data_IF_016857886775
#
_entry.id   IF_016857886775
#
_cell.length_a   1.000
_cell.length_b   1.000
_cell.length_c   1.000
_cell.angle_alpha   90.00
_cell.angle_beta   90.00
_cell.angle_gamma   90.00
#
_symmetry.space_group_name_H-M   'P 1'
#
loop_
_entity.id
_entity.type
_entity.pdbx_description
1 polymer ?
#
# COMPACT_ATOMS: atom_id res chain seq x y z
N UNK A 1 0.23 10.64 -26.91
CA UNK A 1 1.01 11.52 -26.88
C UNK A 1 0.83 12.58 -25.76
N UNK A 2 -0.50 13.51 -25.53
CA UNK A 2 -0.73 14.74 -25.03
C UNK A 2 -1.00 14.43 -23.67
N UNK A 3 -1.36 12.91 -23.32
CA UNK A 3 -1.54 13.03 -21.64
C UNK A 3 -0.56 12.66 -21.16
N UNK A 4 0.67 11.97 -21.86
CA UNK A 4 2.18 12.04 -20.97
C UNK A 4 3.00 13.25 -20.92
N UNK A 5 2.56 14.06 -22.28
CA UNK A 5 3.48 15.38 -21.85
C UNK A 5 2.64 16.32 -20.72
N UNK A 6 0.96 15.77 -20.02
CA UNK A 6 0.74 16.88 -18.78
C UNK A 6 0.92 16.08 -18.12
N UNK A 7 0.96 14.96 -17.90
CA UNK A 7 1.97 13.99 -17.12
C UNK A 7 3.49 14.50 -16.52
N UNK A 8 4.01 14.66 -17.15
CA UNK A 8 5.71 14.84 -16.96
C UNK A 8 5.47 16.48 -16.58
N UNK A 9 4.95 17.96 -16.72
CA UNK A 9 4.56 18.58 -16.44
C UNK A 9 4.10 19.35 -14.96
N UNK A 10 2.81 17.85 -15.02
CA UNK A 10 2.07 17.97 -13.71
C UNK A 10 3.54 17.22 -12.77
N UNK A 11 4.00 16.67 -13.19
CA UNK A 11 4.80 16.24 -11.80
C UNK A 11 6.58 16.92 -11.77
N UNK A 12 6.58 18.12 -12.43
CA UNK A 12 7.60 19.24 -12.56
C UNK A 12 6.98 20.39 -11.53
N UNK A 13 5.58 20.58 -11.54
CA UNK A 13 5.19 21.27 -11.01
C UNK A 13 5.03 20.92 -9.45
N UNK A 14 4.57 19.79 -9.48
CA UNK A 14 4.69 18.77 -7.91
C UNK A 14 6.19 18.92 -7.19
N UNK A 15 7.10 18.74 -8.00
CA UNK A 15 8.37 18.91 -7.55
C UNK A 15 8.85 19.63 -6.70
N UNK A 16 8.27 21.08 -7.72
CA UNK A 16 8.92 22.74 -7.83
C UNK A 16 7.97 22.85 -5.79
N UNK A 17 6.77 22.94 -6.27
CA UNK A 17 6.13 22.71 -5.18
C UNK A 17 6.51 21.92 -4.10
N UNK A 18 6.30 20.84 -4.12
CA UNK A 18 7.23 20.17 -2.52
C UNK A 18 8.74 20.53 -2.22
N UNK A 19 9.64 21.18 -3.05
CA UNK A 19 10.70 22.01 -2.78
C UNK A 19 10.41 23.15 -2.44
N UNK A 20 9.95 24.27 -2.22
CA UNK A 20 9.12 25.51 -2.26
C UNK A 20 8.54 25.05 -0.29
N UNK A 21 8.08 23.87 -0.30
CA UNK A 21 7.58 23.27 0.95
C UNK A 21 8.33 22.99 1.90
N UNK A 22 9.52 22.86 1.61
CA UNK A 22 10.63 22.23 2.36
C UNK A 22 11.13 23.46 2.88
N UNK A 23 11.52 24.53 1.88
CA UNK A 23 12.51 25.66 2.04
C UNK A 23 11.66 26.49 2.70
N UNK A 24 10.55 26.67 3.03
CA UNK A 24 9.33 27.36 3.90
C UNK A 24 9.25 27.13 5.20
N UNK A 25 9.42 25.67 5.09
CA UNK A 25 9.22 24.81 6.13
C UNK A 25 10.91 25.52 6.84
N UNK A 26 11.93 25.08 6.45
CA UNK A 26 12.99 25.24 7.26
C UNK A 26 13.12 26.51 7.76
N UNK A 27 12.50 27.90 6.68
CA UNK A 27 12.58 29.19 6.95
C UNK A 27 11.63 29.59 8.55
N UNK A 28 10.57 29.00 8.55
CA UNK A 28 9.49 28.86 9.59
C UNK A 28 10.12 28.60 10.95
N UNK A 29 11.05 27.02 10.65
CA UNK A 29 11.60 26.97 11.64
C UNK A 29 12.94 27.53 12.13
N UNK A 30 13.91 28.20 11.29
CA UNK A 30 14.47 29.03 11.64
C UNK A 30 13.74 30.33 12.53
N UNK A 31 12.68 30.92 11.52
CA UNK A 31 12.15 32.37 12.38
C UNK A 31 11.90 31.57 13.74
N UNK A 32 11.56 30.37 14.37
CA UNK A 32 10.80 30.05 15.37
C UNK A 32 12.22 30.21 16.55
N UNK A 33 13.41 29.96 16.09
CA UNK A 33 14.52 29.60 16.87
C UNK A 33 14.68 31.60 16.90
N UNK A 34 15.02 32.11 16.19
CA UNK A 34 15.11 33.39 15.81
C UNK A 34 13.92 34.43 17.01
N UNK A 35 13.00 33.99 17.08
CA UNK A 35 11.70 34.51 17.80
C UNK A 35 12.21 34.23 19.56
N UNK A 36 12.73 32.75 19.73
CA UNK A 36 13.39 32.52 21.01
C UNK A 36 14.39 33.02 21.36
N UNK A 37 15.68 33.23 20.43
CA UNK A 37 16.69 34.17 20.86
C UNK A 37 16.47 35.60 21.26
N UNK A 38 15.41 36.11 20.41
CA UNK A 38 14.77 37.40 20.61
C UNK A 38 14.32 37.99 21.62
N UNK A 39 13.83 36.81 21.97
CA UNK A 39 13.09 36.50 23.46
C UNK A 39 13.91 37.21 24.76
N UNK A 40 14.78 35.92 24.76
CA UNK A 40 15.98 35.61 25.55
C UNK A 40 16.72 36.98 25.57
N UNK A 41 17.34 37.51 24.68
CA UNK A 41 17.73 39.00 24.26
C UNK A 41 16.71 40.10 24.93
N UNK A 42 15.62 39.91 25.27
CA UNK A 42 15.07 41.09 25.79
C UNK A 42 14.47 41.23 26.81
N UNK A 43 14.71 39.60 27.04
CA UNK A 43 14.62 39.61 29.37
C UNK A 43 15.61 39.49 29.42
N UNK A 44 17.03 39.56 29.41
CA UNK A 44 18.35 39.89 29.42
C UNK A 44 18.32 41.79 29.77
N UNK A 45 17.95 42.26 28.58
CA UNK A 45 17.71 43.60 28.70
C UNK A 45 16.91 44.25 29.61
N UNK A 46 15.94 44.11 29.72
CA UNK A 46 14.96 43.96 31.02
C UNK A 46 15.88 43.37 32.52
N UNK A 47 16.25 42.47 32.54
CA UNK A 47 16.79 41.93 33.95
C UNK A 47 17.61 43.08 34.20
N UNK A 48 18.36 43.76 33.21
CA UNK A 48 19.68 44.91 33.56
C UNK A 48 18.98 46.04 33.80
N UNK A 49 17.90 46.45 33.48
CA UNK A 49 17.59 47.69 32.93
C UNK A 49 16.75 47.92 34.83
N UNK A 50 16.37 46.29 35.38
CA UNK A 50 15.38 46.15 36.31
C UNK A 50 16.97 46.08 37.66
N UNK A 51 18.10 45.83 37.29
CA UNK A 51 19.39 45.88 38.57
C UNK A 51 19.78 46.80 38.34
N UNK A 52 19.45 47.81 37.30
CA UNK A 52 20.50 49.35 37.24
C UNK A 52 19.25 50.25 37.94
N UNK A 53 17.89 49.91 38.47
CA UNK A 53 16.98 50.89 38.71
C UNK A 53 16.46 51.67 37.72
N UNK A 54 15.06 51.47 37.30
CA UNK A 54 14.59 51.64 36.24
C UNK A 54 14.05 53.14 36.04
N UNK A 55 14.70 53.75 35.49
CA UNK A 55 14.31 54.79 35.44
C UNK A 55 12.88 55.65 34.64
N UNK A 56 12.36 56.45 35.11
CA UNK A 56 11.05 57.00 34.94
C UNK A 56 11.12 58.74 34.00
N UNK A 57 9.89 58.46 32.58
CA UNK A 57 9.66 59.78 32.44
C UNK A 57 8.71 60.86 33.23
N UNK A 58 8.49 62.16 32.99
CA UNK A 58 7.55 62.87 33.90
C UNK A 58 5.84 62.26 33.61
N UNK A 59 5.49 61.70 32.85
CA UNK A 59 4.40 60.51 33.17
C UNK A 59 4.42 59.59 33.85
N UNK A 60 5.58 59.07 34.06
CA UNK A 60 5.46 57.88 35.30
C UNK A 60 5.98 56.61 34.73
N UNK A 61 5.90 56.96 33.06
CA UNK A 61 6.62 55.54 31.92
C UNK A 61 7.86 54.72 32.23
N UNK A 62 8.35 53.67 32.26
CA UNK A 62 9.78 53.51 32.43
C UNK A 62 10.16 53.82 31.21
N UNK A 63 11.84 54.14 31.23
CA UNK A 63 12.47 54.77 29.61
C UNK A 63 13.15 53.41 29.70
N UNK A 64 13.04 52.93 28.39
CA UNK A 64 13.68 51.84 27.82
C UNK A 64 14.64 52.06 26.89
N UNK A 65 15.81 51.80 26.58
CA UNK A 65 16.89 51.82 25.76
C UNK A 65 16.29 50.95 24.76
N UNK A 66 17.41 52.38 23.37
CA UNK A 66 16.96 51.96 22.43
C UNK A 66 17.25 50.76 21.86
N UNK A 67 18.25 49.82 22.26
CA UNK A 67 18.40 48.81 22.16
C UNK A 67 17.39 47.81 22.20
N UNK A 68 16.85 47.93 23.95
CA UNK A 68 15.02 47.22 24.00
C UNK A 68 14.25 47.83 22.84
N UNK A 69 14.41 48.92 22.89
CA UNK A 69 13.23 48.83 21.38
C UNK A 69 13.39 48.21 20.10
N UNK A 70 14.60 48.25 19.89
CA UNK A 70 14.82 48.13 18.51
C UNK A 70 14.72 46.45 18.21
N UNK A 71 14.72 45.54 20.04
CA UNK A 71 14.82 44.28 20.36
C UNK A 71 12.78 43.83 20.09
N UNK A 72 11.98 44.58 20.36
CA UNK A 72 10.77 45.07 20.52
C UNK A 72 10.60 44.69 19.17
N UNK A 73 10.83 45.81 18.11
CA UNK A 73 10.41 45.46 16.98
C UNK A 73 10.47 44.47 16.49
N UNK A 74 11.96 44.05 16.46
CA UNK A 74 12.34 42.49 15.54
C UNK A 74 11.53 41.67 16.28
N UNK A 75 11.47 41.75 17.48
CA UNK A 75 10.16 40.47 17.99
C UNK A 75 8.87 40.48 17.51
N UNK A 76 8.39 41.96 17.16
CA UNK A 76 7.07 41.69 16.78
C UNK A 76 7.06 41.28 14.94
N UNK A 77 8.09 42.09 14.37
CA UNK A 77 8.61 41.36 12.79
C UNK A 77 8.69 40.03 12.96
N UNK A 78 9.47 39.21 13.62
CA UNK A 78 9.77 38.16 13.30
C UNK A 78 8.52 37.33 13.64
N UNK A 79 7.27 37.29 14.65
CA UNK A 79 6.33 37.06 14.86
C UNK A 79 5.42 37.22 14.08
N UNK A 80 5.23 38.56 13.34
CA UNK A 80 4.28 38.72 12.05
C UNK A 80 5.08 37.80 10.81
N UNK A 81 6.58 37.65 10.44
CA UNK A 81 6.77 36.87 9.62
C UNK A 81 6.24 34.93 9.37
N UNK A 82 6.74 34.84 10.85
CA UNK A 82 6.24 33.35 11.67
C UNK A 82 4.79 33.23 11.09
N UNK A 83 3.89 33.77 11.33
CA UNK A 83 2.25 33.78 10.99
C UNK A 83 2.13 33.69 10.12
N UNK A 84 2.45 34.48 9.24
CA UNK A 84 2.45 34.51 7.44
C UNK A 84 2.88 33.65 6.78
N UNK A 85 3.83 33.25 7.41
CA UNK A 85 5.18 32.14 6.81
C UNK A 85 4.36 30.38 7.16
N UNK A 86 3.48 30.38 7.74
CA UNK A 86 2.88 29.42 8.42
C UNK A 86 1.44 29.24 7.84
N UNK A 87 0.99 30.23 7.59
CA UNK A 87 -0.42 30.36 6.80
C UNK A 87 -0.26 30.01 5.54
N UNK A 88 0.98 30.70 5.01
CA UNK A 88 1.71 30.18 3.46
C UNK A 88 2.01 29.06 3.13
N UNK A 89 2.81 28.08 4.45
CA UNK A 89 2.87 26.76 4.07
C UNK A 89 1.98 25.72 4.18
N UNK A 90 0.71 26.38 5.34
CA UNK A 90 -1.03 25.49 5.00
C UNK A 90 -1.28 25.37 3.96
N UNK A 91 -1.31 26.22 2.81
CA UNK A 91 -1.73 26.91 1.55
C UNK A 91 -0.88 25.93 0.52
N UNK A 92 0.42 25.95 0.36
CA UNK A 92 1.19 25.55 -0.01
C UNK A 92 1.49 23.81 0.27
N UNK A 93 0.88 23.46 1.10
CA UNK A 93 0.34 22.05 1.28
C UNK A 93 -0.58 21.37 0.65
N UNK A 94 -1.38 22.31 0.46
CA UNK A 94 -2.70 21.75 -0.01
C UNK A 94 -2.93 22.30 -1.78
N UNK A 95 -1.41 23.18 -2.23
CA UNK A 95 -1.36 22.64 -3.37
C UNK A 95 -0.84 21.38 -3.46
N UNK A 96 0.78 21.06 -2.90
CA UNK A 96 1.28 19.91 -3.57
C UNK A 96 -0.01 18.73 -2.93
N UNK A 97 -0.92 18.85 -2.39
CA UNK A 97 -2.02 17.87 -2.12
C UNK A 97 -2.54 17.26 -3.62
N UNK A 98 -3.24 18.97 -4.07
CA UNK A 98 -3.84 19.05 -5.29
C UNK A 98 -3.04 18.45 -6.65
N UNK A 99 -1.69 18.98 -6.85
CA UNK A 99 -0.81 18.40 -7.80
C UNK A 99 -0.76 16.83 -7.97
N UNK A 100 -0.29 16.56 -6.25
CA UNK A 100 -0.51 14.77 -6.35
C UNK A 100 -1.47 14.77 -7.52
N UNK A 101 -2.85 14.37 -6.38
CA UNK A 101 -4.19 13.93 -7.37
C UNK A 101 -3.98 14.52 -8.75
N UNK A 102 -3.79 15.69 -9.34
CA UNK A 102 -3.88 15.47 -10.67
C UNK A 102 -2.68 14.77 -11.20
N UNK A 103 -1.23 14.50 -10.90
CA UNK A 103 -0.39 13.25 -11.42
C UNK A 103 -0.93 11.99 -11.00
N UNK A 104 -1.91 11.72 -10.17
CA UNK A 104 -2.54 10.40 -10.07
C UNK A 104 -3.41 10.01 -10.50
N UNK A 105 -4.59 11.60 -11.43
CA UNK A 105 -5.14 11.27 -12.54
C UNK A 105 -4.71 11.09 -13.76
N UNK A 106 -3.78 11.58 -14.28
CA UNK A 106 -2.63 11.76 -15.38
C UNK A 106 -2.47 9.98 -15.89
N UNK A 107 -2.08 9.59 -14.65
CA UNK A 107 -1.68 7.84 -14.46
C UNK A 107 -2.68 6.77 -14.63
N UNK A 108 -3.87 7.24 -13.86
CA UNK A 108 -4.91 6.35 -14.16
C UNK A 108 -5.95 6.45 -15.48
N UNK A 109 -5.68 7.66 -16.06
CA UNK A 109 -6.56 7.89 -17.60
C UNK A 109 -5.18 7.13 -18.55
N UNK A 110 -4.19 7.12 -18.13
CA UNK A 110 -3.19 6.10 -19.48
C UNK A 110 -3.33 4.95 -19.21
N UNK A 111 -3.49 4.56 -17.91
CA UNK A 111 -3.84 2.97 -17.36
C UNK A 111 -4.83 2.70 -18.20
N UNK A 112 -6.31 3.38 -18.11
CA UNK A 112 -7.35 2.92 -18.53
C UNK A 112 -7.83 3.02 -20.03
N UNK A 113 -6.89 4.25 -20.88
CA UNK A 113 -6.44 4.35 -22.10
C UNK A 113 -5.95 2.76 -22.65
N UNK A 114 -4.99 2.32 -21.87
CA UNK A 114 -3.99 1.19 -22.64
C UNK A 114 -4.88 -0.26 -22.08
N UNK A 115 -5.73 -0.37 -21.33
CA UNK A 115 -6.41 -1.17 -20.87
C UNK A 115 -7.40 -1.14 -22.09
N UNK A 116 -8.49 -0.61 -22.21
CA UNK A 116 -9.28 0.03 -23.65
C UNK A 116 -8.54 -0.42 -24.31
N UNK A 117 -7.69 -0.01 -25.31
CA UNK A 117 -6.38 -0.53 -26.33
C UNK A 117 -6.32 -2.02 -26.24
N UNK A 118 -6.31 -2.30 -25.25
CA UNK A 118 -5.93 -3.76 -25.03
C UNK A 118 -7.25 -5.12 -25.18
N UNK A 119 -7.89 -3.94 -24.78
CA UNK A 119 -9.02 -5.23 -25.01
C UNK A 119 -9.80 -4.88 -26.49
N UNK A 120 -9.73 -3.99 -27.07
CA UNK A 120 -10.42 -3.63 -27.79
C UNK A 120 -9.45 -4.61 -29.28
N UNK A 121 -8.13 -4.30 -28.98
CA UNK A 121 -6.98 -5.26 -29.72
C UNK A 121 -6.83 -6.73 -29.83
N UNK A 122 -7.23 -7.03 -28.28
CA UNK A 122 -7.10 -8.56 -28.61
C UNK A 122 -7.81 -9.34 -27.75
N UNK A 123 -9.41 -8.95 -26.79
CA UNK A 123 -10.22 -9.88 -26.08
C UNK A 123 -11.06 -9.13 -27.22
N UNK A 124 -11.41 -8.18 -27.40
CA UNK A 124 -12.89 -8.41 -29.03
C UNK A 124 -12.36 -8.88 -29.75
N UNK A 125 -11.30 -9.44 -30.17
CA UNK A 125 -11.62 -9.70 -31.19
C UNK A 125 -11.98 -11.71 -31.27
N UNK A 126 -12.40 -12.33 -29.80
CA UNK A 126 -12.48 -13.53 -29.93
C UNK A 126 -14.18 -13.80 -30.22
N UNK A 127 -15.23 -12.92 -30.47
CA UNK A 127 -16.49 -13.16 -30.75
C UNK A 127 -16.74 -13.22 -32.34
N UNK A 128 -15.63 -12.85 -32.92
CA UNK A 128 -15.88 -13.39 -34.39
C UNK A 128 -15.22 -14.28 -35.08
N UNK A 129 -14.42 -15.18 -33.84
CA UNK A 129 -13.82 -16.61 -34.09
C UNK A 129 -14.53 -17.78 -34.22
N UNK A 130 -15.58 -17.94 -34.44
CA UNK A 130 -16.45 -18.90 -35.10
C UNK A 130 -16.10 -19.41 -36.50
N UNK A 131 -15.00 -18.90 -37.12
CA UNK A 131 -14.81 -19.19 -38.50
C UNK A 131 -13.32 -19.39 -39.00
N UNK A 132 -12.20 -19.92 -37.69
CA UNK A 132 -10.96 -20.14 -37.44
C UNK A 132 -10.16 -20.90 -36.85
N UNK A 133 -10.38 -22.07 -37.13
CA UNK A 133 -9.40 -23.41 -36.13
C UNK A 133 -7.68 -22.97 -37.19
N UNK A 134 -6.90 -22.47 -36.17
CA UNK A 134 -5.52 -23.05 -35.37
C UNK A 134 -4.79 -22.24 -34.97
N UNK A 135 -4.36 -22.29 -33.81
CA UNK A 135 -3.16 -22.07 -33.24
C UNK A 135 -2.67 -20.65 -32.62
N UNK A 136 -3.36 -20.12 -31.71
CA UNK A 136 -2.35 -19.68 -30.76
C UNK A 136 -2.91 -19.89 -29.12
N UNK A 137 -1.94 -20.25 -28.65
CA UNK A 137 -1.42 -20.81 -27.50
C UNK A 137 -1.82 -19.93 -26.18
N UNK A 138 -2.72 -20.83 -25.50
CA UNK A 138 -2.78 -20.44 -24.42
C UNK A 138 -2.27 -20.05 -23.70
N UNK A 139 -1.81 -18.67 -22.69
CA UNK A 139 -0.83 -18.30 -21.91
C UNK A 139 -1.39 -18.61 -20.16
N UNK A 140 -0.83 -19.57 -19.39
CA UNK A 140 -0.75 -19.65 -18.56
C UNK A 140 -1.01 -18.09 -17.28
N UNK A 141 -2.16 -18.10 -16.78
CA UNK A 141 -2.44 -17.03 -15.57
C UNK A 141 -3.70 -15.73 -15.90
N UNK A 142 -4.86 -16.44 -17.12
CA UNK A 142 -5.97 -15.82 -16.97
C UNK A 142 -7.13 -16.02 -16.78
N UNK A 143 -7.39 -15.56 -15.61
CA UNK A 143 -8.81 -16.36 -15.02
C UNK A 143 -9.65 -15.25 -15.72
N UNK A 144 -10.24 -16.61 -16.41
CA UNK A 144 -11.32 -16.33 -17.95
C UNK A 144 -12.96 -15.94 -16.54
N UNK A 145 -13.82 -15.01 -16.89
CA UNK A 145 -15.47 -14.99 -15.73
C UNK A 145 -15.98 -16.24 -16.07
N UNK A 146 -16.16 -16.37 -14.86
CA UNK A 146 -16.65 -17.74 -14.53
C UNK A 146 -18.23 -17.73 -15.39
N UNK A 147 -18.23 -18.81 -16.54
CA UNK A 147 -19.40 -19.00 -17.10
C UNK A 147 -20.01 -20.51 -16.51
N UNK A 148 -21.27 -20.21 -15.70
CA UNK A 148 -21.75 -21.53 -15.26
C UNK A 148 -22.13 -22.41 -16.05
N UNK A 149 -22.33 -22.21 -17.04
CA UNK A 149 -22.50 -23.14 -17.99
C UNK A 149 -21.44 -24.22 -18.65
N UNK A 150 -20.27 -23.57 -18.10
CA UNK A 150 -19.02 -24.32 -18.88
C UNK A 150 -18.06 -24.44 -18.08
N UNK A 151 -18.52 -25.69 -16.89
CA UNK A 151 -17.19 -26.11 -15.77
C UNK A 151 -16.36 -26.36 -16.76
N UNK A 152 -15.16 -26.07 -16.28
CA UNK A 152 -13.57 -26.77 -17.49
C UNK A 152 -13.73 -28.08 -16.65
N UNK A 153 -14.33 -29.20 -17.34
CA UNK A 153 -13.93 -30.56 -16.94
C UNK A 153 -12.39 -30.62 -16.81
N UNK A 154 -12.08 -31.32 -15.33
CA UNK A 154 -10.75 -31.35 -15.45
C UNK A 154 -10.02 -32.15 -15.75
N UNK A 155 -8.61 -31.92 -15.89
CA UNK A 155 -7.73 -33.32 -16.59
C UNK A 155 -8.12 -34.48 -16.60
N UNK A 156 -8.45 -35.04 -15.20
CA UNK A 156 -8.95 -36.05 -15.31
C UNK A 156 -10.02 -36.80 -15.07
N UNK A 157 -11.23 -35.59 -15.32
CA UNK A 157 -12.52 -35.75 -16.53
C UNK A 157 -12.22 -35.88 -17.62
N UNK A 158 -11.96 -35.26 -18.18
CA UNK A 158 -11.44 -35.47 -19.71
C UNK A 158 -10.42 -36.23 -20.31
N UNK A 159 -9.85 -37.27 -19.37
CA UNK A 159 -9.51 -38.41 -20.00
C UNK A 159 -10.00 -39.29 -18.98
N UNK A 160 -10.80 -39.95 -18.41
CA UNK A 160 -11.92 -40.64 -17.77
C UNK A 160 -12.96 -40.38 -18.93
N UNK A 161 -13.66 -39.23 -19.51
CA UNK A 161 -14.75 -39.57 -20.59
C UNK A 161 -13.56 -39.94 -22.12
N UNK A 162 -12.42 -39.62 -22.21
CA UNK A 162 -12.02 -39.84 -23.41
C UNK A 162 -11.92 -42.08 -23.52
N UNK A 163 -11.54 -42.02 -22.16
CA UNK A 163 -11.48 -43.76 -21.98
C UNK A 163 -12.90 -44.18 -21.95
N UNK A 164 -13.82 -43.44 -21.42
CA UNK A 164 -15.65 -44.13 -21.52
C UNK A 164 -15.80 -44.20 -23.23
N UNK A 165 -15.22 -43.29 -24.00
CA UNK A 165 -15.85 -43.00 -24.96
C UNK A 165 -15.10 -44.28 -26.17
N UNK A 166 -14.04 -44.77 -25.80
CA UNK A 166 -12.73 -45.83 -26.52
C UNK A 166 -13.82 -47.02 -26.02
N UNK A 167 -13.85 -47.08 -24.66
CA UNK A 167 -14.53 -48.28 -24.06
C UNK A 167 -16.04 -48.84 -24.85
N UNK A 168 -16.83 -47.72 -24.87
CA UNK A 168 -18.17 -47.96 -25.61
C UNK A 168 -18.20 -48.29 -27.21
N UNK A 169 -16.81 -48.05 -27.97
CA UNK A 169 -16.35 -48.49 -29.10
C UNK A 169 -15.99 -50.10 -29.07
N UNK A 170 -15.29 -50.49 -27.89
CA UNK A 170 -14.99 -51.83 -28.10
C UNK A 170 -15.40 -52.88 -26.81
N UNK A 171 -17.17 -52.66 -26.63
CA UNK A 171 -17.28 -53.53 -25.41
C UNK A 171 -16.59 -54.89 -24.65
N UNK A 172 -16.32 -55.63 -25.61
CA UNK A 172 -15.50 -56.95 -25.53
C UNK A 172 -14.40 -56.45 -24.85
N UNK A 173 -13.76 -55.45 -24.68
CA UNK A 173 -12.42 -54.54 -23.97
C UNK A 173 -12.98 -54.37 -22.52
N UNK A 174 -14.39 -53.90 -21.92
CA UNK A 174 -14.64 -53.09 -21.44
C UNK A 174 -14.67 -54.00 -20.00
N UNK A 175 -14.15 -55.46 -19.77
CA UNK A 175 -13.96 -55.98 -18.30
C UNK A 175 -12.58 -55.91 -17.90
N UNK A 176 -11.50 -56.21 -19.41
CA UNK A 176 -10.17 -55.91 -18.83
C UNK A 176 -10.03 -54.83 -18.34
N UNK A 177 -10.86 -53.91 -18.90
CA UNK A 177 -10.01 -52.22 -18.49
C UNK A 177 -10.50 -51.93 -17.19
N UNK A 178 -12.14 -52.30 -16.66
CA UNK A 178 -12.55 -52.62 -15.54
C UNK A 178 -11.39 -53.01 -14.60
N UNK A 179 -11.41 -54.47 -14.74
CA UNK A 179 -10.55 -54.81 -13.44
C UNK A 179 -9.10 -54.31 -13.85
N UNK A 180 -8.02 -53.94 -14.95
CA UNK A 180 -7.02 -52.71 -14.58
C UNK A 180 -7.04 -51.21 -14.10
N UNK A 181 -8.23 -50.84 -13.73
CA UNK A 181 -8.81 -49.50 -13.13
C UNK A 181 -9.01 -49.79 -11.92
N UNK A 182 -9.28 -51.14 -11.58
CA UNK A 182 -9.67 -51.69 -10.20
C UNK A 182 -8.21 -52.17 -9.56
N UNK A 183 -7.45 -52.93 -10.14
CA UNK A 183 -5.94 -53.04 -9.83
C UNK A 183 -5.15 -51.80 -9.73
N UNK A 184 -5.69 -50.72 -10.36
CA UNK A 184 -4.54 -49.48 -10.28
C UNK A 184 -5.17 -48.66 -9.46
N UNK A 185 -6.35 -48.96 -9.12
CA UNK A 185 -6.74 -47.70 -7.74
C UNK A 185 -6.48 -48.20 -6.16
N UNK A 186 -6.14 -49.96 -6.41
CA UNK A 186 -5.52 -50.44 -5.35
C UNK A 186 -4.54 -50.15 -4.71
N UNK A 187 -3.66 -50.14 -6.01
CA UNK A 187 -2.20 -50.04 -5.94
C UNK A 187 -1.93 -48.61 -5.46
N UNK A 188 -2.55 -47.25 -6.22
CA UNK A 188 -2.34 -45.97 -5.23
C UNK A 188 -3.11 -45.93 -4.32
N UNK A 189 -4.51 -46.48 -3.74
CA UNK A 189 -4.99 -46.53 -2.20
C UNK A 189 -3.90 -47.06 -1.73
N UNK A 190 -3.03 -48.22 -1.84
CA UNK A 190 -1.87 -49.03 -0.74
C UNK A 190 -0.61 -48.10 -1.09
N UNK A 191 -0.21 -47.52 -1.87
CA UNK A 191 0.79 -46.86 -1.94
C UNK A 191 0.37 -45.08 -1.16
N UNK A 192 -0.53 -44.45 -1.44
CA UNK A 192 -0.82 -43.73 -0.44
C UNK A 192 -1.58 -44.02 1.39
N UNK A 193 -1.90 -45.17 1.48
CA UNK A 193 -1.88 -45.92 2.95
C UNK A 193 -0.79 -46.15 3.44
N UNK A 194 0.79 -46.18 2.42
CA UNK A 194 1.89 -46.62 3.12
C UNK A 194 2.85 -45.50 3.25
N UNK A 195 2.57 -43.93 2.63
CA UNK A 195 3.22 -43.51 3.26
C UNK A 195 3.32 -43.13 4.39
N UNK A 196 4.42 -42.47 5.51
CA UNK A 196 4.37 -42.59 7.00
C UNK A 196 3.82 -40.87 7.04
N UNK A 197 2.45 -40.45 7.56
CA UNK A 197 2.03 -39.29 7.60
C UNK A 197 3.13 -38.67 7.96
N UNK A 198 3.59 -37.40 7.46
CA UNK A 198 4.47 -36.44 7.61
C UNK A 198 4.21 -35.85 9.58
N UNK A 199 4.93 -36.32 10.15
CA UNK A 199 4.97 -34.92 11.10
C UNK A 199 4.32 -33.34 10.94
N UNK A 200 3.08 -32.86 11.04
CA UNK A 200 2.76 -31.93 11.46
C UNK A 200 3.93 -30.82 11.81
N UNK A 201 4.84 -30.58 11.19
CA UNK A 201 6.09 -29.46 12.01
C UNK A 201 4.56 -28.17 12.15
N UNK A 202 4.77 -28.30 13.32
CA UNK A 202 4.31 -27.24 13.72
C UNK A 202 4.75 -26.22 13.50
N UNK A 203 4.82 -25.17 13.07
CA UNK A 203 5.61 -23.90 12.92
C UNK A 203 5.31 -22.95 14.36
N UNK A 204 6.25 -21.96 15.03
CA UNK A 204 6.14 -21.37 16.60
C UNK A 204 4.77 -20.43 15.86
N UNK A 205 3.87 -20.20 16.86
CA UNK A 205 2.86 -19.14 17.02
C UNK A 205 1.60 -19.69 17.14
N UNK A 206 1.58 -20.53 16.29
CA UNK A 206 -0.58 -20.83 16.18
C UNK A 206 -0.57 -21.31 17.89
N UNK A 207 -1.72 -20.29 18.28
CA UNK A 207 -2.41 -20.67 19.11
C UNK A 207 -2.98 -22.23 20.03
N UNK A 208 -2.56 -22.42 20.85
CA UNK A 208 -2.98 -24.02 21.43
C UNK A 208 -4.60 -24.28 21.82
N UNK A 209 -6.01 -24.26 20.95
CA UNK A 209 -7.19 -24.12 22.00
C UNK A 209 -6.87 -25.44 23.00
N UNK A 210 -6.74 -24.68 24.23
CA UNK A 210 -6.43 -25.98 25.59
C UNK A 210 -7.92 -26.15 25.89
N UNK A 211 -8.35 -27.67 25.39
CA UNK A 211 -10.07 -28.35 25.78
C UNK A 211 -9.64 -28.57 27.04
N UNK A 212 -10.19 -27.99 28.51
CA UNK A 212 -10.00 -28.07 29.44
C UNK A 212 -11.25 -29.12 29.48
N UNK A 213 -11.12 -30.62 29.65
CA UNK A 213 -11.52 -31.66 30.75
C UNK A 213 -10.90 -33.28 30.59
N UNK A 214 -9.12 -33.09 31.22
CA UNK A 214 -8.82 -34.19 31.55
C UNK A 214 -9.25 -34.52 32.73
N UNK A 215 -9.64 -35.85 32.61
CA UNK A 215 -10.29 -36.36 34.32
C UNK A 215 -9.05 -37.27 34.92
N UNK A 216 -8.91 -36.87 36.14
CA UNK A 216 -7.81 -37.26 37.04
C UNK A 216 -7.42 -38.80 37.00
N UNK A 217 -6.34 -39.36 37.19
CA UNK A 217 -5.47 -40.26 37.38
C UNK A 217 -3.66 -40.63 37.33
N UNK A 218 -3.46 -40.97 38.22
CA UNK A 218 -3.49 -41.52 39.46
C UNK A 218 -2.34 -41.37 39.98
N UNK A 219 -2.21 -41.02 41.72
CA UNK A 219 -0.78 -41.36 42.41
C UNK A 219 0.29 -42.52 41.80
N UNK A 220 1.49 -41.67 41.63
CA UNK A 220 2.94 -43.14 41.91
C UNK A 220 2.85 -43.46 43.21
N UNK A 221 3.23 -44.60 43.21
CA UNK A 221 4.16 -45.41 44.37
C UNK A 221 5.62 -45.88 43.69
N UNK A 222 6.52 -45.44 44.80
CA UNK A 222 8.02 -45.58 44.05
C UNK A 222 8.09 -47.06 45.35
N UNK A 223 8.62 -48.00 44.71
CA UNK A 223 9.55 -48.70 45.56
C UNK A 223 10.90 -48.86 45.06
#
# INVERSE_FOLDING_TARGET
VEINRILVENKEILASKKKAYADLAKQINTSKIDIDASRDKLERLKEEREANGPQYNEDGDVIISEEEFLEIKRLKDLKQHYRSGYDELKNLKAEVQYCQKLVDQCRQRLINEFDNWYAESFLNQTDDISSSAAGHGMRPGVILPFNPNQVPEDEQEKFDRLQMELLMNNPDSAAYYNAQMRTQRRKTYETAMSQPQPSLRQSPGIPKMTVRNKPPNMLQVSQ
#
